data_IF_779686775157
#
_entry.id   IF_779686775157
#
_cell.length_a   1.000
_cell.length_b   1.000
_cell.length_c   1.000
_cell.angle_alpha   90.00
_cell.angle_beta   90.00
_cell.angle_gamma   90.00
#
_symmetry.space_group_name_H-M   'P 1'
#
loop_
_entity.id
_entity.type
_entity.pdbx_description
1 polymer ?
#
# COMPACT_ATOMS: atom_id res chain seq x y z
N UNK A 1 2.65 -3.87 -18.77
CA UNK A 1 2.30 -2.95 -17.76
C UNK A 1 2.86 -2.17 -17.73
N UNK A 2 2.08 -0.99 -17.33
CA UNK A 2 2.63 0.30 -17.65
C UNK A 2 2.62 0.87 -16.34
N UNK A 3 1.64 0.47 -15.72
CA UNK A 3 2.07 0.71 -13.56
C UNK A 3 1.31 -0.32 -12.47
N UNK A 4 2.35 -1.22 -12.23
CA UNK A 4 2.67 -2.30 -11.24
C UNK A 4 2.13 -1.98 -9.90
N UNK A 5 2.15 -0.43 -9.58
CA UNK A 5 1.58 -0.82 -8.08
C UNK A 5 0.28 0.07 -8.18
N UNK A 6 -0.10 0.55 -9.51
CA UNK A 6 -1.67 0.64 -9.36
C UNK A 6 -2.17 -0.79 -9.69
N UNK A 7 -1.70 -1.51 -10.45
CA UNK A 7 -2.04 -3.19 -10.17
C UNK A 7 -2.30 -3.66 -9.21
N UNK A 8 -1.31 -3.43 -8.76
CA UNK A 8 -1.39 -4.36 -6.98
C UNK A 8 -2.16 -3.68 -6.11
N UNK A 9 -2.38 -2.04 -6.26
CA UNK A 9 -3.65 -1.99 -5.36
C UNK A 9 -5.01 -2.34 -6.13
N UNK A 10 -5.31 -2.60 -7.61
CA UNK A 10 -6.07 -2.93 -7.69
C UNK A 10 -6.60 -4.51 -7.82
N UNK A 11 -6.15 -4.99 -7.57
CA UNK A 11 -5.99 -6.71 -7.42
C UNK A 11 -5.84 -7.00 -6.06
N UNK A 12 -6.08 -6.40 -5.23
CA UNK A 12 -6.35 -5.76 -3.90
C UNK A 12 -7.51 -5.58 -3.45
N UNK A 13 -8.26 -4.68 -4.13
CA UNK A 13 -9.30 -4.15 -4.05
C UNK A 13 -10.56 -4.54 -4.33
N UNK A 14 -10.33 -5.66 -6.14
CA UNK A 14 -11.22 -6.23 -6.73
C UNK A 14 -11.18 -7.65 -5.66
N UNK A 15 -10.00 -8.04 -5.07
CA UNK A 15 -10.56 -9.22 -4.31
C UNK A 15 -11.02 -8.64 -3.13
N UNK A 16 -10.83 -7.54 -2.06
CA UNK A 16 -11.89 -7.02 -1.00
C UNK A 16 -12.96 -7.06 -1.65
N UNK A 17 -13.56 -6.71 -2.64
CA UNK A 17 -15.05 -6.69 -3.28
C UNK A 17 -15.46 -7.64 -3.44
N UNK A 18 -15.00 -9.19 -3.28
CA UNK A 18 -15.54 -10.24 -3.45
C UNK A 18 -15.61 -10.95 -2.11
N UNK A 19 -14.61 -10.28 -0.96
CA UNK A 19 -14.41 -11.17 -0.10
C UNK A 19 -13.57 -12.33 -0.23
N UNK A 20 -12.65 -12.22 -1.10
CA UNK A 20 -11.59 -13.39 -1.38
C UNK A 20 -10.20 -13.39 0.00
N UNK A 21 -9.87 -14.46 0.43
CA UNK A 21 -9.14 -15.04 1.99
C UNK A 21 -8.04 -14.42 1.06
N UNK A 22 -7.27 -14.44 -0.34
CA UNK A 22 -6.05 -14.53 -0.46
C UNK A 22 -5.86 -13.51 -1.84
N UNK A 23 -5.06 -12.87 -2.08
CA UNK A 23 -4.90 -12.27 -3.56
C UNK A 23 -3.23 -12.72 -3.78
N UNK A 24 -2.51 -13.35 -4.80
CA UNK A 24 -1.82 -13.27 -5.23
C UNK A 24 -1.24 -11.85 -6.11
N UNK A 25 0.12 -11.46 -6.23
CA UNK A 25 0.68 -10.83 -7.29
C UNK A 25 2.15 -10.84 -7.56
N UNK A 26 2.90 -10.75 -8.97
CA UNK A 26 4.00 -10.97 -9.11
C UNK A 26 4.58 -9.85 -8.04
N UNK A 27 5.68 -10.17 -7.85
CA UNK A 27 6.55 -9.68 -6.41
C UNK A 27 7.76 -8.26 -7.35
N UNK A 28 7.76 -7.55 -6.36
CA UNK A 28 9.05 -6.57 -6.51
C UNK A 28 9.44 -5.59 -4.97
N UNK A 29 10.38 -4.73 -5.15
CA UNK A 29 10.77 -4.64 -3.60
C UNK A 29 9.92 -3.78 -3.30
N UNK A 30 9.21 -2.86 -4.32
CA UNK A 30 8.57 -1.91 -3.70
C UNK A 30 6.81 -1.98 -3.39
N UNK A 31 6.38 -3.06 -4.16
CA UNK A 31 5.19 -3.90 -3.84
C UNK A 31 5.28 -4.45 -2.22
N UNK A 32 6.61 -5.28 -2.16
CA UNK A 32 7.05 -5.91 -0.87
C UNK A 32 7.06 -5.02 0.50
N UNK A 33 7.29 -3.94 0.01
CA UNK A 33 7.79 -2.59 1.34
C UNK A 33 6.05 -2.18 1.37
N UNK A 34 5.68 -1.82 0.18
CA UNK A 34 4.10 -1.44 0.74
C UNK A 34 3.07 -2.37 1.17
N UNK A 35 3.30 -3.77 1.00
CA UNK A 35 2.70 -5.20 1.57
C UNK A 35 3.11 -5.30 2.85
N UNK A 36 4.34 -4.64 3.58
CA UNK A 36 4.61 -4.89 4.82
C UNK A 36 4.29 -4.07 5.74
N UNK A 37 3.76 -2.41 5.16
CA UNK A 37 3.30 -1.23 5.50
C UNK A 37 1.58 -1.75 5.65
N UNK A 38 1.40 -2.12 4.43
CA UNK A 38 -0.31 -2.71 5.15
C UNK A 38 -0.75 -3.67 6.88
N UNK A 39 0.35 -4.94 6.48
CA UNK A 39 0.35 -5.48 7.81
C UNK A 39 0.55 -5.01 8.84
N UNK A 40 2.11 -4.35 8.97
CA UNK A 40 1.86 -3.56 10.18
C UNK A 40 1.09 -2.88 10.46
N UNK A 41 0.71 -2.30 9.79
CA UNK A 41 -0.85 -1.62 10.11
C UNK A 41 -2.15 -1.72 10.20
N UNK A 42 -2.35 -2.85 9.74
CA UNK A 42 -3.50 -4.08 10.25
C UNK A 42 -4.39 -3.79 9.46
N UNK A 43 -4.12 -3.47 7.85
CA UNK A 43 -5.19 -3.32 6.85
C UNK A 43 -5.18 -4.87 6.44
N UNK A 44 -4.27 -5.33 6.00
CA UNK A 44 -4.13 -6.73 6.05
C UNK A 44 -3.82 -7.71 7.15
N UNK A 45 -4.49 -9.02 6.95
CA UNK A 45 -4.27 -9.94 8.04
C UNK A 45 -2.94 -10.62 8.36
N UNK A 46 -1.95 -10.98 6.72
CA UNK A 46 -0.72 -11.23 6.61
C UNK A 46 0.01 -10.90 5.32
N UNK A 47 0.89 -11.19 4.90
CA UNK A 47 1.84 -11.10 3.86
C UNK A 47 2.79 -12.23 3.59
N UNK A 48 2.98 -12.91 2.57
CA UNK A 48 4.01 -13.93 2.28
C UNK A 48 4.43 -13.59 1.14
N UNK A 49 6.16 -14.11 0.84
CA UNK A 49 6.76 -14.30 -0.14
C UNK A 49 7.18 -15.41 -0.73
N UNK A 50 6.64 -15.54 -1.79
CA UNK A 50 7.03 -17.20 -2.37
C UNK A 50 7.71 -16.99 -3.39
N UNK A 51 9.30 -17.31 -3.20
CA UNK A 51 9.84 -17.67 -4.74
C UNK A 51 9.40 -18.64 -5.98
N UNK A 52 9.42 -18.18 -6.84
CA UNK A 52 9.48 -18.59 -8.07
C UNK A 52 9.75 -18.85 -9.25
N UNK A 53 11.29 -19.47 -9.18
CA UNK A 53 12.68 -19.21 -9.84
C UNK A 53 12.25 -18.00 -11.18
N UNK A 54 11.74 -16.74 -10.89
CA UNK A 54 11.42 -15.96 -11.72
C UNK A 54 11.39 -14.14 -10.98
N UNK A 55 10.14 -13.82 -10.51
CA UNK A 55 10.26 -12.73 -10.03
C UNK A 55 9.71 -12.28 -8.58
N UNK A 56 9.13 -13.91 -7.89
CA UNK A 56 8.67 -14.12 -6.91
C UNK A 56 7.07 -13.82 -7.25
N UNK A 57 5.82 -14.09 -6.15
CA UNK A 57 4.72 -14.32 -5.94
C UNK A 57 4.65 -13.36 -4.61
N UNK A 58 3.77 -12.08 -4.22
CA UNK A 58 3.40 -11.66 -2.72
C UNK A 58 1.78 -12.15 -2.86
N UNK A 59 2.14 -13.09 -2.08
CA UNK A 59 0.45 -13.85 -1.38
C UNK A 59 -0.19 -12.71 -0.41
N UNK A 60 -1.12 -11.74 -0.32
CA UNK A 60 -1.60 -10.98 0.54
C UNK A 60 -2.58 -11.67 1.39
N UNK A 61 -2.87 -11.42 2.86
CA UNK A 61 -4.10 -12.41 3.32
C UNK A 61 -4.54 -11.02 3.69
N UNK A 62 -6.30 -10.88 3.43
CA UNK A 62 -7.35 -9.91 3.62
C UNK A 62 -7.90 -10.46 4.36
N UNK A 63 -8.07 -9.04 5.56
CA UNK A 63 -8.61 -8.74 6.61
C UNK A 63 -9.91 -8.46 6.98
N UNK A 64 -11.07 -9.17 7.69
CA UNK A 64 -12.31 -9.33 7.75
C UNK A 64 -12.48 -9.23 9.12
N UNK A 65 -13.78 -8.09 9.48
CA UNK A 65 -13.68 -7.17 10.52
C UNK A 65 -14.74 -8.82 10.70
N UNK A 66 -15.51 -8.44 12.00
CA UNK A 66 -16.96 -8.95 12.28
C UNK A 66 -17.96 -8.89 11.65
N UNK A 67 -18.68 -10.14 11.01
CA UNK A 67 -19.74 -9.28 10.30
C UNK A 67 -19.40 -9.47 9.06
N UNK A 68 -17.67 -9.81 8.57
CA UNK A 68 -17.69 -9.47 7.54
C UNK A 68 -17.16 -8.04 6.93
N UNK A 69 -17.27 -7.37 7.91
CA UNK A 69 -17.05 -6.13 7.81
C UNK A 69 -15.10 -5.83 7.09
N UNK A 70 -15.45 -5.13 5.82
CA UNK A 70 -14.18 -4.76 5.05
C UNK A 70 -13.30 -3.97 6.12
N UNK A 71 -11.87 -4.22 6.57
CA UNK A 71 -10.86 -3.20 7.30
C UNK A 71 -10.32 -2.39 6.26
N UNK A 72 -9.99 -2.92 4.93
CA UNK A 72 -9.81 -1.59 3.88
C UNK A 72 -11.26 -0.92 3.34
N UNK A 73 -11.17 -0.12 3.55
CA UNK A 73 -12.49 0.76 2.68
C UNK A 73 -12.32 1.62 1.50
N UNK A 74 -10.82 1.62 1.04
CA UNK A 74 -10.39 2.37 0.17
C UNK A 74 -8.82 2.28 -0.23
N UNK A 75 -8.51 2.15 -1.37
CA UNK A 75 -7.11 2.40 -1.90
C UNK A 75 -7.41 2.86 -2.74
N UNK A 76 -6.29 3.92 -3.59
CA UNK A 76 -6.05 4.97 -3.98
C UNK A 76 -4.47 5.31 -4.72
N UNK A 77 -4.19 5.26 -6.17
CA UNK A 77 -2.68 5.21 -6.38
C UNK A 77 -3.01 6.93 -6.57
N UNK A 78 -1.66 7.76 -5.93
CA UNK A 78 -1.45 9.20 -6.08
C UNK A 78 -0.54 9.33 -7.14
N UNK A 79 0.52 9.59 -7.14
CA UNK A 79 1.47 9.64 -7.82
C UNK A 79 1.54 8.77 -9.16
N UNK A 80 1.37 8.70 -10.46
CA UNK A 80 1.60 7.96 -11.60
C UNK A 80 2.25 8.35 -12.54
N UNK A 81 2.70 7.03 -13.50
CA UNK A 81 3.66 7.44 -14.14
C UNK A 81 3.66 8.93 -15.34
N UNK A 82 2.76 8.90 -15.44
CA UNK A 82 2.43 10.82 -16.58
C UNK A 82 2.71 11.44 -15.32
N UNK A 83 2.23 11.84 -14.77
CA UNK A 83 2.30 12.89 -13.29
C UNK A 83 2.73 12.24 -11.97
N UNK A 84 3.66 12.75 -11.53
CA UNK A 84 4.29 12.13 -10.45
C UNK A 84 3.82 13.29 -9.02
N UNK A 85 3.86 12.72 -8.34
CA UNK A 85 3.25 13.42 -7.15
C UNK A 85 4.18 13.52 -5.59
N UNK A 86 5.22 14.77 -6.02
CA UNK A 86 6.06 14.93 -4.91
C UNK A 86 5.82 15.98 -3.72
N UNK A 87 6.00 15.61 -2.71
CA UNK A 87 5.56 16.74 -0.85
C UNK A 87 6.46 17.04 -0.43
N UNK A 88 6.95 17.97 -0.02
CA UNK A 88 7.83 18.40 0.99
C UNK A 88 7.41 17.92 2.75
N UNK A 89 8.51 17.99 3.23
CA UNK A 89 8.21 17.35 5.04
C UNK A 89 7.18 17.63 5.65
N UNK A 90 6.77 19.41 5.56
CA UNK A 90 5.70 20.37 5.79
C UNK A 90 4.13 19.91 5.67
N UNK A 91 4.52 19.45 4.29
CA UNK A 91 2.96 19.14 3.63
C UNK A 91 2.48 17.26 3.40
N UNK A 92 3.60 16.92 4.03
CA UNK A 92 3.37 15.66 4.32
C UNK A 92 1.69 15.25 4.10
N UNK A 93 0.82 14.84 3.75
CA UNK A 93 -0.47 14.86 3.62
C UNK A 93 -1.22 13.99 4.21
N UNK A 94 -2.11 14.00 5.44
CA UNK A 94 -3.24 13.65 6.03
C UNK A 94 -4.54 13.08 5.34
N UNK A 95 -4.33 11.08 5.33
CA UNK A 95 -5.66 10.61 4.82
C UNK A 95 -6.35 10.73 5.85
N UNK A 96 -7.82 11.33 5.42
CA UNK A 96 -8.97 11.26 6.25
C UNK A 96 -8.70 11.86 7.91
N UNK A 97 -7.98 12.72 7.55
CA UNK A 97 -7.45 13.61 9.07
C UNK A 97 -6.66 12.47 10.23
N UNK A 98 -5.96 11.54 9.60
CA UNK A 98 -5.36 11.01 10.15
C UNK A 98 -5.84 9.24 10.68
N UNK A 99 -7.00 9.03 10.16
CA UNK A 99 -7.75 7.51 10.08
C UNK A 99 -7.38 7.21 9.22
N UNK A 100 -6.75 6.99 7.70
CA UNK A 100 -6.45 6.54 7.04
C UNK A 100 -4.62 6.75 6.99
N UNK A 101 -3.84 6.00 5.98
CA UNK A 101 -1.96 6.40 5.81
C UNK A 101 -2.45 6.55 4.26
N UNK A 102 -1.07 7.90 4.11
CA UNK A 102 -0.21 7.52 2.79
C UNK A 102 0.70 6.59 2.98
N UNK A 103 1.02 6.38 1.92
CA UNK A 103 2.57 5.41 1.42
C UNK A 103 3.08 6.37 0.82
N UNK A 104 4.71 6.53 1.18
CA UNK A 104 5.26 8.01 0.95
C UNK A 104 6.97 6.98 0.54
N UNK A 105 7.66 7.13 -0.45
CA UNK A 105 8.68 6.64 -0.97
C UNK A 105 9.30 7.88 -0.56
N UNK A 106 10.76 7.67 0.35
CA UNK A 106 12.06 8.98 0.93
C UNK A 106 13.11 8.31 0.36
N UNK A 107 14.09 9.11 0.47
CA UNK A 107 15.26 8.71 0.60
C UNK A 107 15.39 7.77 1.81
N UNK A 108 14.92 7.36 2.41
CA UNK A 108 15.14 6.19 3.65
C UNK A 108 14.21 5.01 3.54
N UNK A 109 13.23 4.74 2.02
CA UNK A 109 12.68 3.58 2.05
C UNK A 109 11.33 4.14 1.91
N UNK A 110 10.60 2.94 1.99
CA UNK A 110 8.85 3.05 1.65
C UNK A 110 8.58 3.29 3.44
N UNK A 111 7.39 4.78 3.60
CA UNK A 111 7.44 4.70 5.06
C UNK A 111 5.86 5.29 4.76
N UNK A 112 5.40 4.79 6.15
CA UNK A 112 4.04 6.04 6.31
C UNK A 112 4.00 6.96 6.39
N UNK A 113 3.13 8.20 6.27
CA UNK A 113 2.93 9.45 6.44
C UNK A 113 3.56 10.00 8.17
N UNK A 114 2.69 9.29 8.83
CA UNK A 114 2.79 9.54 10.33
C UNK A 114 4.33 9.89 10.17
N UNK A 115 5.33 8.69 10.14
CA UNK A 115 7.00 8.09 9.76
C UNK A 115 7.49 9.21 9.46
N UNK A 116 7.20 9.73 8.31
CA UNK A 116 7.98 10.90 7.35
C UNK A 116 7.87 11.45 8.22
N UNK A 117 6.70 12.41 8.98
CA UNK A 117 6.16 13.54 9.32
C UNK A 117 7.17 13.67 11.36
N UNK A 118 7.20 12.57 11.63
CA UNK A 118 8.23 12.32 12.92
C UNK A 118 9.91 12.50 12.57
N UNK A 119 10.55 12.14 11.31
CA UNK A 119 11.17 12.03 10.65
C UNK A 119 11.61 13.60 10.21
N UNK A 120 10.65 14.33 9.77
CA UNK A 120 10.65 15.55 8.54
C UNK A 120 10.94 15.21 7.31
N UNK A 121 10.94 14.19 6.01
CA UNK A 121 11.66 13.77 5.31
C UNK A 121 10.21 14.17 4.97
N UNK A 122 10.05 14.74 3.54
CA UNK A 122 9.21 14.51 2.61
C UNK A 122 9.59 13.30 0.80
N UNK A 123 9.03 13.53 0.11
CA UNK A 123 8.80 11.98 -1.00
C UNK A 123 7.63 12.08 -2.16
N UNK A 124 8.20 10.90 -3.01
CA UNK A 124 6.99 10.75 -3.71
C UNK A 124 5.61 10.16 -2.83
N UNK A 125 4.59 10.31 -2.71
CA UNK A 125 3.52 10.30 -2.41
C UNK A 125 2.74 9.16 -3.57
N UNK A 126 2.86 7.88 -2.88
CA UNK A 126 2.60 6.41 -3.41
C UNK A 126 0.96 6.75 -3.65
N UNK A 127 0.59 6.13 -2.50
CA UNK A 127 -0.86 5.83 -2.12
C UNK A 127 -1.67 6.05 -1.26
N UNK A 128 -2.78 6.08 -1.04
CA UNK A 128 -3.41 6.30 0.36
C UNK A 128 -4.21 5.49 0.05
N UNK A 129 -4.29 4.63 1.50
CA UNK A 129 -5.18 3.51 1.89
C UNK A 129 -6.22 4.11 3.36
N UNK A 130 -6.95 3.83 3.01
CA UNK A 130 -8.45 3.90 4.20
C UNK A 130 -9.34 2.97 4.45
#
# INVERSE_FOLDING_TARGET
MTDPIADFLTRIRNANMVYHETVEVPASKIKRDIAEILKREGFVRDVEYIEDDKQGIIRVFLKYGKDKQRVITGLKRISKPGLRSYVKADDVPKVLNGLGIAIISTSNGVITDKQARAQKIGGEVLAYVW
#
